data_IF_058788750075
#
_entry.id   IF_058788750075
#
_cell.length_a   1.000
_cell.length_b   1.000
_cell.length_c   1.000
_cell.angle_alpha   90.00
_cell.angle_beta   90.00
_cell.angle_gamma   90.00
#
_symmetry.space_group_name_H-M   'P 1'
#
loop_
_entity.id
_entity.type
_entity.pdbx_description
1 polymer ?
#
# COMPACT_ATOMS: atom_id res chain seq x y z
N UNK A 1 -19.97 69.61 27.07
CA UNK A 1 -20.79 68.39 27.08
C UNK A 1 -21.82 68.82 25.53
N UNK A 2 -21.99 67.84 25.43
CA UNK A 2 -22.72 67.47 23.96
C UNK A 2 -21.90 67.72 22.51
N UNK A 3 -21.47 66.92 21.94
CA UNK A 3 -22.01 66.11 21.23
C UNK A 3 -22.11 66.50 19.70
N UNK A 4 -20.91 66.40 18.64
CA UNK A 4 -21.02 65.35 17.47
C UNK A 4 -22.21 65.80 16.35
N UNK A 5 -21.64 66.71 15.25
CA UNK A 5 -21.20 66.32 14.05
C UNK A 5 -21.54 64.89 12.49
N UNK A 6 -21.86 65.88 11.48
CA UNK A 6 -21.69 65.12 10.73
C UNK A 6 -22.75 63.98 10.45
N UNK A 7 -24.24 64.78 8.74
CA UNK A 7 -24.27 63.93 8.57
C UNK A 7 -23.48 63.39 6.86
N UNK A 8 -23.37 62.18 6.93
CA UNK A 8 -23.58 62.41 5.42
C UNK A 8 -23.21 60.50 4.36
N UNK A 9 -23.87 60.23 3.84
CA UNK A 9 -23.63 59.23 2.75
C UNK A 9 -23.96 57.92 2.28
N UNK A 10 -25.03 57.49 1.44
CA UNK A 10 -25.28 56.07 1.28
C UNK A 10 -24.09 55.51 0.37
N UNK A 11 -23.47 54.68 0.57
CA UNK A 11 -22.93 53.89 -0.71
C UNK A 11 -22.97 52.38 -0.51
N UNK A 12 -24.14 51.64 -1.36
CA UNK A 12 -23.99 50.55 -2.01
C UNK A 12 -22.82 49.65 -2.33
N UNK A 13 -22.63 48.43 -1.73
CA UNK A 13 -21.29 47.70 -2.27
C UNK A 13 -22.29 46.73 -2.57
N UNK A 14 -21.77 46.37 -4.42
CA UNK A 14 -22.61 44.90 -4.80
C UNK A 14 -21.27 43.64 -4.55
N UNK A 15 -22.24 42.90 -3.57
CA UNK A 15 -21.31 41.82 -3.09
C UNK A 15 -21.32 40.54 -4.16
N UNK A 16 -20.18 40.71 -5.20
CA UNK A 16 -20.56 39.13 -6.08
C UNK A 16 -20.29 38.26 -5.05
N UNK A 17 -21.29 37.03 -5.95
CA UNK A 17 -21.56 35.62 -5.25
C UNK A 17 -20.31 35.28 -6.37
N UNK A 18 -19.20 34.73 -6.03
CA UNK A 18 -18.09 33.88 -7.09
C UNK A 18 -18.56 32.48 -6.83
N UNK A 19 -19.52 31.57 -7.46
CA UNK A 19 -19.54 30.11 -7.60
C UNK A 19 -18.41 29.05 -7.10
N UNK A 20 -18.32 28.85 -5.50
CA UNK A 20 -17.48 27.40 -5.81
C UNK A 20 -18.39 26.24 -6.18
N UNK A 21 -17.59 25.86 -7.51
CA UNK A 21 -17.91 24.45 -7.76
C UNK A 21 -17.19 23.57 -7.05
N UNK A 22 -17.95 22.90 -6.41
CA UNK A 22 -17.96 21.36 -6.16
C UNK A 22 -17.84 20.43 -7.28
N UNK A 23 -16.53 20.48 -7.04
CA UNK A 23 -15.73 18.67 -8.01
C UNK A 23 -15.79 17.64 -7.03
N UNK A 24 -16.63 16.86 -6.72
CA UNK A 24 -16.57 15.57 -6.06
C UNK A 24 -15.98 14.80 -7.63
N UNK A 25 -14.40 15.28 -6.91
CA UNK A 25 -13.94 13.85 -7.26
C UNK A 25 -13.83 12.85 -6.31
N UNK A 26 -14.13 11.58 -7.08
CA UNK A 26 -14.12 10.19 -5.83
C UNK A 26 -12.82 9.39 -6.23
N UNK A 27 -11.90 10.35 -4.98
CA UNK A 27 -10.76 9.72 -5.11
C UNK A 27 -11.04 8.33 -3.63
N UNK A 28 -10.66 7.53 -5.33
CA UNK A 28 -10.41 5.97 -4.77
C UNK A 28 -8.56 5.75 -3.91
N UNK A 29 -8.61 5.92 -2.36
CA UNK A 29 -7.40 5.54 -2.08
C UNK A 29 -7.07 4.10 -2.25
N UNK A 30 -5.62 3.67 -2.80
CA UNK A 30 -4.88 2.70 -2.69
C UNK A 30 -4.35 1.94 -1.54
N UNK A 31 -4.22 0.80 -1.06
CA UNK A 31 -3.96 0.03 0.17
C UNK A 31 -2.70 -0.35 0.42
N UNK A 32 -1.70 -0.24 1.66
CA UNK A 32 -1.02 -0.54 2.09
C UNK A 32 -0.84 -1.78 2.22
N UNK A 33 0.34 -2.76 2.22
CA UNK A 33 0.67 -3.78 2.18
C UNK A 33 0.62 -4.96 3.18
N UNK A 34 1.04 -4.31 4.29
CA UNK A 34 0.36 -4.60 6.10
C UNK A 34 -0.92 -4.56 6.18
N UNK A 35 -1.73 -3.47 5.90
CA UNK A 35 -3.42 -4.04 5.59
C UNK A 35 -3.77 -4.74 4.38
N UNK A 36 -3.09 -4.76 3.43
CA UNK A 36 -3.19 -6.23 2.58
C UNK A 36 -3.06 -7.64 3.12
N UNK A 37 -2.04 -7.60 4.37
CA UNK A 37 -1.67 -9.17 4.96
C UNK A 37 -2.93 -8.90 5.99
N UNK A 38 -3.24 -7.90 5.94
CA UNK A 38 -3.81 -7.94 7.55
C UNK A 38 -5.54 -8.36 6.77
N UNK A 39 -6.01 -8.00 5.54
CA UNK A 39 -6.88 -8.33 4.41
C UNK A 39 -6.97 -9.51 4.26
N UNK A 40 -6.12 -10.05 3.75
CA UNK A 40 -5.62 -11.48 3.62
C UNK A 40 -5.97 -12.49 4.41
N UNK A 41 -5.55 -11.94 5.74
CA UNK A 41 -5.73 -12.56 6.94
C UNK A 41 -6.94 -12.58 7.45
N UNK A 42 -7.63 -11.39 7.55
CA UNK A 42 -9.02 -11.76 7.92
C UNK A 42 -9.93 -12.41 6.74
N UNK A 43 -10.11 -12.04 5.39
CA UNK A 43 -10.57 -12.98 4.46
C UNK A 43 -10.14 -14.72 4.45
N UNK A 44 -8.53 -14.98 4.58
CA UNK A 44 -8.69 -16.11 5.04
C UNK A 44 -9.34 -16.73 6.38
N UNK A 45 -9.49 -16.42 7.51
CA UNK A 45 -10.13 -16.65 8.85
C UNK A 45 -11.66 -16.39 8.15
N UNK A 46 -12.12 -15.44 7.59
CA UNK A 46 -13.60 -15.14 7.15
C UNK A 46 -14.21 -16.49 6.21
N UNK A 47 -13.48 -16.66 5.20
CA UNK A 47 -13.65 -17.64 4.71
C UNK A 47 -13.59 -19.34 5.31
N UNK A 48 -12.47 -19.42 6.18
CA UNK A 48 -12.75 -20.66 7.12
C UNK A 48 -13.62 -20.49 8.57
N UNK A 49 -14.13 -19.33 8.59
CA UNK A 49 -14.80 -19.41 9.74
C UNK A 49 -15.87 -20.65 9.45
N UNK A 50 -16.42 -21.33 10.52
CA UNK A 50 -17.50 -21.74 10.73
C UNK A 50 -18.72 -21.71 9.90
N UNK A 51 -19.32 -22.27 9.00
CA UNK A 51 -20.13 -21.85 8.27
C UNK A 51 -20.21 -22.92 6.83
N UNK A 52 -21.46 -22.75 5.97
CA UNK A 52 -21.37 -23.45 4.74
C UNK A 52 -21.51 -22.13 3.49
N UNK A 53 -20.91 -22.16 2.61
CA UNK A 53 -20.58 -21.36 1.44
C UNK A 53 -21.60 -21.54 0.64
N UNK A 54 -22.20 -20.99 -0.42
CA UNK A 54 -23.24 -21.19 -1.22
C UNK A 54 -22.46 -20.21 -2.48
N UNK A 55 -22.63 -20.86 -3.59
CA UNK A 55 -22.52 -19.77 -4.69
C UNK A 55 -23.68 -19.25 -4.89
N UNK A 56 -24.17 -17.74 -4.79
CA UNK A 56 -25.09 -17.26 -5.55
C UNK A 56 -24.85 -16.55 -6.37
N UNK A 57 -24.11 -16.52 -7.46
CA UNK A 57 -23.93 -15.68 -8.68
C UNK A 57 -22.43 -16.30 -9.35
N UNK A 58 -22.67 -17.23 -10.35
CA UNK A 58 -21.37 -17.04 -11.50
C UNK A 58 -21.81 -16.78 -12.60
N UNK A 59 -20.88 -15.91 -13.09
CA UNK A 59 -20.98 -15.45 -14.62
C UNK A 59 -19.38 -16.01 -15.01
N UNK A 60 -19.51 -16.67 -16.14
CA UNK A 60 -18.25 -17.08 -16.72
C UNK A 60 -18.60 -16.07 -18.16
N UNK A 61 -17.78 -14.93 -18.77
CA UNK A 61 -17.83 -14.37 -19.97
C UNK A 61 -18.82 -14.55 -20.29
N UNK A 62 -19.80 -13.66 -19.20
CA UNK A 62 -21.24 -13.32 -19.85
C UNK A 62 -22.07 -14.24 -20.03
N UNK A 63 -22.13 -15.39 -19.26
CA UNK A 63 -22.98 -16.78 -19.00
C UNK A 63 -23.05 -16.34 -17.92
N UNK A 64 -24.39 -17.01 -17.56
CA UNK A 64 -25.03 -17.30 -16.05
C UNK A 64 -24.64 -18.99 -15.87
N UNK A 65 -23.67 -19.03 -15.28
CA UNK A 65 -23.51 -20.57 -14.89
C UNK A 65 -24.13 -20.97 -13.62
N UNK A 66 -24.50 -19.98 -12.75
CA UNK A 66 -24.93 -19.86 -11.27
C UNK A 66 -25.97 -21.35 -10.87
N UNK A 67 -26.52 -21.40 -11.89
CA UNK A 67 -27.25 -22.92 -11.88
C UNK A 67 -25.98 -24.44 -11.48
N UNK A 68 -25.53 -24.33 -11.92
CA UNK A 68 -24.70 -25.87 -11.82
C UNK A 68 -24.52 -25.65 -10.29
N UNK A 69 -24.06 -24.71 -9.52
CA UNK A 69 -23.63 -25.03 -8.55
C UNK A 69 -24.74 -25.16 -7.20
N UNK A 70 -26.71 -25.13 -7.66
CA UNK A 70 -26.68 -25.08 -6.83
C UNK A 70 -27.31 -26.62 -5.67
N UNK A 71 -27.66 -26.03 -4.50
CA UNK A 71 -27.06 -27.02 -3.35
C UNK A 71 -26.29 -27.79 -2.96
N UNK A 72 -24.66 -27.08 -3.76
CA UNK A 72 -23.17 -27.61 -3.45
C UNK A 72 -23.14 -26.45 -1.77
N UNK A 73 -22.82 -26.71 -0.84
CA UNK A 73 -22.38 -26.01 0.42
C UNK A 73 -21.05 -26.10 -0.02
N UNK A 74 -19.84 -25.21 0.06
CA UNK A 74 -18.37 -25.02 0.01
C UNK A 74 -18.06 -24.98 1.64
N UNK A 75 -16.66 -25.27 1.90
CA UNK A 75 -15.62 -25.32 3.22
C UNK A 75 -14.79 -25.13 2.69
N UNK A 76 -14.10 -23.49 3.08
CA UNK A 76 -12.64 -23.43 2.83
C UNK A 76 -11.95 -24.29 4.25
N UNK A 77 -10.96 -24.84 4.32
CA UNK A 77 -10.62 -25.23 5.65
C UNK A 77 -9.42 -24.54 5.32
N UNK A 78 -8.60 -24.69 6.80
CA UNK A 78 -7.31 -23.65 7.24
C UNK A 78 -6.36 -24.42 6.89
N UNK A 79 -5.80 -25.49 6.50
CA UNK A 79 -4.81 -26.75 5.56
C UNK A 79 -4.86 -26.08 3.93
N UNK A 80 -5.73 -25.01 3.86
CA UNK A 80 -5.77 -25.08 1.85
C UNK A 80 -6.57 -25.51 1.11
N UNK A 81 -7.39 -26.69 2.12
CA UNK A 81 -8.45 -27.76 1.11
C UNK A 81 -9.75 -26.99 0.97
N UNK A 82 -10.35 -27.24 -0.18
CA UNK A 82 -11.88 -26.78 -0.42
C UNK A 82 -12.42 -27.89 -0.97
N UNK A 83 -13.59 -27.80 -0.22
CA UNK A 83 -14.84 -29.10 0.28
C UNK A 83 -16.12 -28.62 -0.47
N UNK A 84 -16.32 -28.87 -1.78
CA UNK A 84 -18.10 -28.44 -2.17
C UNK A 84 -18.63 -30.03 -1.72
N UNK A 85 -19.48 -30.13 -1.04
CA UNK A 85 -20.91 -30.87 -0.92
C UNK A 85 -22.19 -30.95 -1.41
N UNK A 86 -22.94 -31.44 -1.91
CA UNK A 86 -24.64 -31.30 -2.18
C UNK A 86 -25.62 -32.48 -1.49
N UNK A 87 -24.38 -33.05 -0.76
CA UNK A 87 -25.07 -34.38 -0.03
C UNK A 87 -25.15 -35.59 -0.43
N UNK A 88 -24.76 -35.48 -1.66
CA UNK A 88 -24.42 -36.54 -2.78
C UNK A 88 -22.96 -36.74 -3.76
N UNK A 89 -22.67 -34.99 -3.53
CA UNK A 89 -21.38 -35.80 -4.38
C UNK A 89 -20.35 -34.88 -3.48
N UNK A 90 -19.30 -35.17 -3.33
CA UNK A 90 -17.56 -34.60 -2.52
C UNK A 90 -16.77 -34.46 -3.73
N UNK A 91 -16.69 -32.73 -3.72
CA UNK A 91 -15.40 -32.41 -5.00
C UNK A 91 -14.39 -31.72 -3.89
N UNK A 92 -13.23 -32.15 -4.08
CA UNK A 92 -12.36 -31.64 -3.18
C UNK A 92 -11.27 -31.08 -3.72
N UNK A 93 -10.90 -29.71 -3.66
CA UNK A 93 -10.38 -28.48 -4.47
C UNK A 93 -8.99 -28.20 -3.87
N UNK A 94 -8.31 -26.97 -3.83
CA UNK A 94 -7.38 -25.99 -3.03
C UNK A 94 -7.99 -24.67 -3.02
N UNK A 95 -7.58 -24.08 -2.04
CA UNK A 95 -7.84 -22.40 -1.78
C UNK A 95 -6.76 -21.84 -1.42
N UNK A 96 -6.32 -20.83 -2.03
CA UNK A 96 -5.27 -19.75 -0.89
C UNK A 96 -6.04 -18.37 -0.53
N UNK A 97 -6.01 -17.65 -0.15
CA UNK A 97 -5.52 -15.94 0.08
C UNK A 97 -4.08 -15.59 -0.03
N UNK A 98 -3.75 -14.96 -1.17
CA UNK A 98 -2.77 -14.32 -1.66
C UNK A 98 -2.37 -13.24 -1.42
N UNK A 99 -1.71 -12.24 -1.63
CA UNK A 99 -1.32 -11.10 -1.77
C UNK A 99 -0.26 -11.09 -3.32
N UNK A 100 -1.74 -10.26 -3.83
CA UNK A 100 -1.16 -10.39 -5.64
C UNK A 100 0.71 -9.82 -5.57
N UNK A 101 1.12 -10.12 -6.35
CA UNK A 101 2.65 -9.72 -6.29
C UNK A 101 3.30 -9.39 -7.60
N UNK A 102 2.25 -9.25 -8.53
CA UNK A 102 2.48 -9.20 -10.03
C UNK A 102 2.92 -7.92 -9.90
N UNK A 103 4.21 -7.71 -9.91
CA UNK A 103 4.96 -7.31 -10.62
C UNK A 103 4.94 -7.78 -12.02
N UNK A 104 4.18 -7.80 -12.99
CA UNK A 104 4.34 -8.39 -14.07
C UNK A 104 5.50 -7.28 -14.85
N UNK A 105 6.71 -7.06 -14.44
CA UNK A 105 7.78 -7.36 -15.03
C UNK A 105 8.31 -8.10 -16.07
N UNK A 106 6.95 -7.86 -16.70
CA UNK A 106 7.46 -8.67 -18.27
C UNK A 106 7.12 -7.91 -19.32
N UNK A 107 9.07 -7.53 -19.24
CA UNK A 107 9.50 -7.19 -19.97
C UNK A 107 9.09 -7.65 -21.85
N UNK A 108 7.87 -7.00 -22.51
CA UNK A 108 7.85 -6.73 -24.02
C UNK A 108 7.08 -5.68 -24.50
N UNK A 109 7.57 -4.15 -24.86
CA UNK A 109 7.51 -3.63 -25.42
C UNK A 109 8.77 -2.71 -25.97
N UNK A 110 9.54 -3.02 -26.81
CA UNK A 110 10.15 -2.00 -27.73
C UNK A 110 9.56 -1.02 -28.68
N UNK A 111 9.39 0.19 -27.72
CA UNK A 111 9.76 1.02 -28.87
C UNK A 111 9.93 2.31 -27.96
N UNK A 112 11.05 3.32 -27.49
CA UNK A 112 10.70 4.55 -27.50
C UNK A 112 10.12 5.46 -26.39
N UNK A 113 11.47 5.99 -25.06
CA UNK A 113 11.77 6.86 -24.37
C UNK A 113 10.80 7.60 -23.83
N UNK A 114 10.95 7.18 -22.49
CA UNK A 114 10.29 7.81 -21.19
C UNK A 114 10.77 7.26 -20.13
N UNK A 115 12.07 7.81 -19.30
CA UNK A 115 13.05 7.51 -18.13
C UNK A 115 11.99 6.19 -17.60
N UNK A 116 12.57 4.98 -16.99
CA UNK A 116 12.62 4.68 -15.69
C UNK A 116 13.01 5.85 -14.44
N UNK A 117 11.95 6.61 -14.15
CA UNK A 117 12.79 7.29 -12.86
C UNK A 117 12.18 6.60 -11.71
N UNK A 118 13.16 6.32 -11.25
CA UNK A 118 14.03 6.14 -9.86
C UNK A 118 13.91 7.25 -8.94
N UNK A 119 12.65 8.62 -9.24
CA UNK A 119 12.55 9.81 -8.69
C UNK A 119 11.16 10.06 -8.99
N UNK A 120 10.27 8.79 -9.10
CA UNK A 120 9.02 9.48 -8.64
C UNK A 120 8.50 9.48 -7.18
N UNK A 121 8.03 10.28 -6.50
CA UNK A 121 7.98 11.09 -5.38
C UNK A 121 6.56 10.38 -5.29
N UNK A 122 7.17 8.79 -4.11
CA UNK A 122 5.97 8.23 -4.10
C UNK A 122 5.49 8.70 -2.61
N UNK A 123 5.93 9.77 -2.00
CA UNK A 123 5.50 10.51 -0.75
C UNK A 123 4.50 11.75 -1.11
N UNK A 124 3.29 11.66 -2.61
CA UNK A 124 2.19 12.85 -1.75
C UNK A 124 1.54 12.77 -1.17
N UNK A 125 1.44 11.42 -0.39
CA UNK A 125 0.28 11.33 0.98
C UNK A 125 0.74 10.96 1.99
N UNK A 126 2.31 10.96 2.33
CA UNK A 126 3.12 10.20 3.04
C UNK A 126 2.93 11.40 4.75
N UNK A 127 3.04 10.50 6.07
CA UNK A 127 2.36 11.39 7.25
C UNK A 127 3.54 11.50 7.74
N UNK A 128 4.06 12.18 8.71
CA UNK A 128 5.05 12.21 9.82
C UNK A 128 4.56 11.02 10.70
N UNK A 129 3.88 10.51 11.29
CA UNK A 129 3.61 9.42 11.74
C UNK A 129 4.44 8.31 10.78
N UNK A 130 4.17 8.30 9.29
CA UNK A 130 4.57 7.48 8.65
C UNK A 130 5.54 7.15 8.76
N UNK A 131 6.71 8.53 8.58
CA UNK A 131 8.34 8.18 8.40
C UNK A 131 8.53 7.77 10.03
N UNK A 132 7.67 7.86 11.01
CA UNK A 132 8.08 7.24 12.47
C UNK A 132 8.38 6.19 13.31
N UNK A 133 7.39 5.61 12.08
CA UNK A 133 7.39 3.85 12.88
C UNK A 133 8.04 3.54 11.64
N UNK A 134 8.26 3.54 10.03
CA UNK A 134 9.30 3.37 9.38
C UNK A 134 10.88 3.23 10.36
N UNK A 135 11.17 4.82 10.49
CA UNK A 135 12.50 4.45 10.95
C UNK A 135 12.91 4.57 12.36
N UNK A 136 11.57 3.68 13.32
CA UNK A 136 11.65 3.11 14.63
C UNK A 136 11.71 1.71 14.47
N UNK A 137 10.85 1.09 13.49
CA UNK A 137 10.41 -0.03 13.72
C UNK A 137 11.71 -1.28 13.03
N UNK A 138 12.80 -0.66 13.06
CA UNK A 138 14.25 -1.65 12.91
C UNK A 138 15.66 -0.34 13.59
N UNK A 139 16.08 -1.46 13.73
CA UNK A 139 17.66 -0.75 14.03
C UNK A 139 18.52 -1.57 13.08
N UNK A 140 19.82 -1.10 13.10
CA UNK A 140 20.84 -0.62 12.86
C UNK A 140 20.50 -0.27 11.00
N UNK A 141 19.87 0.37 10.67
CA UNK A 141 19.87 1.30 9.63
C UNK A 141 21.34 1.66 9.04
N UNK A 142 21.55 1.45 7.50
CA UNK A 142 22.54 1.67 6.79
C UNK A 142 22.51 2.88 5.75
N UNK A 143 23.35 3.45 5.45
CA UNK A 143 23.32 4.60 4.55
C UNK A 143 23.35 3.50 2.82
N UNK A 144 22.63 3.82 2.20
CA UNK A 144 22.49 2.73 0.99
C UNK A 144 22.94 4.05 0.17
N UNK A 145 22.70 5.45 -0.04
CA UNK A 145 23.27 6.79 -0.81
C UNK A 145 23.59 7.70 -0.29
N UNK A 146 24.23 8.33 -0.35
CA UNK A 146 24.48 9.84 0.15
C UNK A 146 25.27 10.52 -0.57
N UNK A 147 24.76 11.49 -1.30
CA UNK A 147 24.94 12.32 -2.64
C UNK A 147 25.22 13.77 -1.89
N UNK A 148 26.20 14.83 -1.87
CA UNK A 148 26.05 16.33 -1.77
C UNK A 148 26.65 17.07 -2.83
N UNK A 149 26.25 17.83 -3.54
CA UNK A 149 26.76 18.76 -4.33
C UNK A 149 27.63 17.93 -5.49
N UNK A 150 27.00 17.25 -6.22
CA UNK A 150 27.27 16.07 -6.88
C UNK A 150 28.81 14.86 -6.68
N UNK A 151 29.18 14.95 -5.14
CA UNK A 151 29.98 14.18 -4.51
C UNK A 151 29.37 12.52 -3.94
N UNK A 152 29.21 11.47 -4.04
CA UNK A 152 29.08 10.46 -3.67
C UNK A 152 29.94 10.09 -2.39
N UNK A 153 28.96 9.93 -1.41
CA UNK A 153 29.71 9.58 -0.21
C UNK A 153 29.84 8.00 0.82
N UNK A 154 28.79 7.47 0.29
CA UNK A 154 28.31 6.71 0.83
C UNK A 154 29.21 5.25 1.29
N UNK A 155 30.21 5.30 0.42
CA UNK A 155 31.21 4.27 0.84
C UNK A 155 32.08 4.82 2.11
N UNK A 156 32.06 5.92 2.18
CA UNK A 156 32.75 6.12 3.91
C UNK A 156 32.25 5.82 4.80
N UNK A 157 30.54 5.20 4.74
CA UNK A 157 29.51 5.04 5.73
C UNK A 157 29.12 4.04 5.83
N UNK A 158 30.00 2.99 4.83
CA UNK A 158 29.42 1.33 5.01
C UNK A 158 29.17 0.80 6.08
N UNK A 159 30.48 1.33 7.03
CA UNK A 159 30.37 0.44 8.65
C UNK A 159 29.61 1.23 9.54
N UNK A 160 28.57 2.39 9.09
CA UNK A 160 27.60 2.78 10.25
C UNK A 160 26.43 2.48 10.30
N UNK A 161 25.96 2.39 11.09
CA UNK A 161 24.85 2.26 11.49
C UNK A 161 23.78 3.08 12.46
N UNK A 162 22.81 3.55 11.77
CA UNK A 162 21.54 4.26 12.41
C UNK A 162 20.56 3.91 13.46
N UNK A 163 20.31 4.23 14.10
CA UNK A 163 19.44 3.51 15.32
C UNK A 163 18.92 4.78 15.35
N UNK A 164 16.98 4.71 15.20
CA UNK A 164 16.68 6.03 15.67
C UNK A 164 15.30 5.97 16.79
N UNK A 165 14.87 6.89 17.69
CA UNK A 165 13.84 6.40 18.45
C UNK A 165 13.07 7.70 18.42
N UNK A 166 11.21 6.97 18.84
CA UNK A 166 10.01 7.81 18.36
C UNK A 166 10.31 9.25 19.19
N UNK A 167 11.22 9.23 20.23
CA UNK A 167 10.96 10.52 20.73
C UNK A 167 12.21 11.42 20.48
N UNK A 168 13.27 11.00 19.21
CA UNK A 168 13.71 12.00 18.26
C UNK A 168 14.89 12.09 18.59
N UNK A 169 15.50 11.27 19.56
CA UNK A 169 16.63 10.65 19.31
C UNK A 169 17.37 9.64 18.22
N UNK A 170 18.72 10.19 17.68
CA UNK A 170 19.98 9.28 16.83
C UNK A 170 20.48 8.62 17.75
N UNK A 171 21.17 7.74 17.75
CA UNK A 171 22.15 6.56 17.99
C UNK A 171 23.00 6.12 16.91
N UNK A 172 24.27 6.64 16.37
CA UNK A 172 25.03 5.80 15.28
C UNK A 172 26.24 5.58 15.68
N UNK A 173 26.55 4.18 15.50
CA UNK A 173 27.51 3.15 15.61
C UNK A 173 28.42 2.63 14.91
N UNK A 174 29.94 3.25 14.75
CA UNK A 174 30.38 3.12 14.10
C UNK A 174 32.22 2.22 14.08
N UNK A 175 32.47 0.65 14.40
CA UNK A 175 33.14 0.19 15.11
C UNK A 175 32.73 0.09 17.07
N UNK A 176 34.10 0.84 17.40
CA UNK A 176 34.18 1.00 18.77
C UNK A 176 33.24 2.12 18.90
N UNK A 177 33.18 3.29 18.02
CA UNK A 177 32.90 4.72 18.14
C UNK A 177 31.12 4.86 18.43
N UNK A 178 30.70 5.44 18.92
CA UNK A 178 29.14 5.89 19.02
C UNK A 178 28.98 7.96 18.99
N UNK A 179 27.84 8.27 17.89
CA UNK A 179 27.75 9.17 17.94
C UNK A 179 26.57 9.77 18.24
N UNK A 180 26.19 10.35 19.03
CA UNK A 180 24.96 10.81 19.56
C UNK A 180 24.30 12.56 19.07
N UNK A 181 22.65 11.89 18.63
CA UNK A 181 22.21 13.21 17.96
C UNK A 181 20.99 13.08 18.11
N UNK A 182 20.18 13.72 16.99
CA UNK A 182 18.50 14.18 17.06
C UNK A 182 17.93 13.90 15.97
N UNK A 183 16.98 14.03 15.44
CA UNK A 183 15.84 14.00 14.78
C UNK A 183 14.76 14.39 14.89
N UNK A 184 13.50 15.19 14.27
CA UNK A 184 12.80 16.11 13.91
C UNK A 184 11.94 15.82 12.57
N UNK A 185 10.63 15.03 12.36
CA UNK A 185 10.28 15.39 11.29
C UNK A 185 8.25 16.42 11.52
N UNK A 186 8.28 17.31 10.43
CA UNK A 186 7.24 17.72 10.48
C UNK A 186 6.77 18.22 9.35
N UNK A 187 5.47 18.81 8.68
CA UNK A 187 4.98 18.82 7.68
C UNK A 187 3.67 17.78 7.33
N UNK A 188 3.43 17.35 5.78
CA UNK A 188 2.72 16.62 5.45
C UNK A 188 2.79 16.33 3.83
N UNK A 189 2.29 14.58 3.49
CA UNK A 189 2.83 14.45 2.23
C UNK A 189 4.10 15.00 1.55
N UNK A 190 4.17 15.79 0.05
CA UNK A 190 5.58 15.81 -0.17
C UNK A 190 6.58 17.06 0.32
N UNK A 191 5.88 17.62 1.34
CA UNK A 191 6.42 18.59 2.09
C UNK A 191 7.29 18.39 3.73
N UNK A 192 7.02 17.32 3.97
CA UNK A 192 7.47 16.42 4.82
C UNK A 192 9.08 16.88 5.03
N UNK A 193 9.54 17.78 6.10
CA UNK A 193 10.64 17.97 6.54
C UNK A 193 11.31 17.69 7.33
N UNK A 194 12.46 16.55 7.43
CA UNK A 194 13.31 16.16 8.24
C UNK A 194 14.55 16.29 8.84
N UNK A 195 14.77 17.02 9.97
CA UNK A 195 15.82 17.56 10.23
C UNK A 195 16.66 16.67 11.03
N UNK A 196 17.84 16.31 10.81
CA UNK A 196 18.92 15.40 11.51
C UNK A 196 20.42 16.31 11.79
N UNK A 197 20.31 16.13 12.81
CA UNK A 197 21.55 16.76 14.02
C UNK A 197 22.14 15.69 14.31
N UNK A 198 23.73 15.23 13.96
CA UNK A 198 24.98 14.55 14.70
C UNK A 198 25.86 15.09 14.54
N UNK A 199 26.68 15.56 15.60
CA UNK A 199 27.04 16.28 15.97
C UNK A 199 28.77 15.50 15.77
N UNK A 200 29.38 16.23 14.52
CA UNK A 200 30.69 15.24 14.36
C UNK A 200 30.43 14.59 12.77
N UNK A 201 29.59 14.55 12.30
CA UNK A 201 28.98 13.95 11.20
C UNK A 201 28.23 15.05 10.30
N UNK A 202 29.26 15.69 9.72
CA UNK A 202 28.57 17.22 9.37
C UNK A 202 27.66 16.43 7.74
N UNK A 203 27.52 15.84 7.19
CA UNK A 203 27.39 15.30 5.76
C UNK A 203 25.83 15.00 6.32
N UNK A 204 25.06 14.57 7.29
CA UNK A 204 23.90 14.48 7.75
C UNK A 204 23.20 15.58 8.12
N UNK A 205 23.99 16.78 9.19
CA UNK A 205 23.61 17.74 9.56
C UNK A 205 22.93 18.63 8.14
N UNK A 206 21.39 18.73 8.29
CA UNK A 206 20.50 19.52 7.00
C UNK A 206 19.04 19.28 7.66
N UNK A 207 18.52 20.18 6.90
CA UNK A 207 16.27 20.10 6.44
C UNK A 207 16.14 19.43 5.30
N UNK A 208 16.32 17.75 5.42
CA UNK A 208 16.01 17.18 4.45
C UNK A 208 14.18 17.33 4.16
N UNK A 209 14.20 16.78 2.55
CA UNK A 209 12.72 16.51 2.12
C UNK A 209 12.76 15.27 1.81
N UNK A 210 11.47 14.41 2.77
CA UNK A 210 11.01 13.43 2.49
C UNK A 210 10.48 13.21 0.86
N UNK A 211 11.24 12.57 0.39
CA UNK A 211 10.65 11.90 -0.94
C UNK A 211 9.80 10.72 -1.25
N UNK A 212 10.67 9.31 -0.81
CA UNK A 212 9.97 8.64 -0.98
C UNK A 212 10.04 7.03 0.27
N UNK A 213 9.51 6.30 0.23
CA UNK A 213 9.45 5.29 1.65
C UNK A 213 9.51 3.60 0.57
N UNK A 214 9.99 3.48 0.65
CA UNK A 214 10.08 1.88 -0.46
C UNK A 214 10.26 0.37 0.85
N UNK A 215 8.98 0.00 0.45
CA UNK A 215 8.65 -1.49 1.86
C UNK A 215 8.86 -2.73 1.30
N UNK A 216 9.52 -3.47 0.85
CA UNK A 216 9.74 -4.88 0.10
C UNK A 216 9.83 -5.82 1.52
N UNK A 217 9.80 -6.93 0.94
CA UNK A 217 10.04 -8.63 1.98
C UNK A 217 11.28 -8.54 2.37
N UNK A 218 12.00 -8.44 3.49
CA UNK A 218 13.31 -8.26 3.50
C UNK A 218 14.33 -6.66 3.00
N UNK A 219 13.21 -6.01 3.36
CA UNK A 219 14.31 -4.46 2.93
C UNK A 219 13.40 -2.98 2.78
N UNK A 220 13.85 -2.43 3.36
CA UNK A 220 12.87 -1.43 3.51
C UNK A 220 14.19 0.18 3.71
N UNK A 221 13.41 0.84 2.32
CA UNK A 221 14.66 2.28 2.36
C UNK A 221 13.53 3.29 2.45
N UNK A 222 13.98 4.72 3.07
CA UNK A 222 13.72 6.27 3.24
C UNK A 222 14.40 6.72 2.63
N UNK A 223 14.01 7.54 1.48
CA UNK A 223 15.12 8.31 0.68
C UNK A 223 14.51 10.11 1.00
N UNK A 224 15.46 10.45 0.73
CA UNK A 224 15.26 12.05 1.48
C UNK A 224 16.25 12.79 0.57
N UNK A 225 15.57 13.76 0.04
CA UNK A 225 16.15 14.91 -0.97
C UNK A 225 16.52 16.53 -0.68
N UNK A 226 17.56 16.96 -0.70
CA UNK A 226 17.94 18.47 -0.70
C UNK A 226 17.67 19.03 -2.02
N UNK A 227 17.43 20.48 -2.26
CA UNK A 227 17.50 21.01 -3.38
C UNK A 227 17.31 20.38 -4.85
N UNK A 228 16.19 19.60 -4.69
CA UNK A 228 16.35 18.33 -5.93
C UNK A 228 17.08 17.03 -6.34
N UNK A 229 18.57 17.45 -6.51
CA UNK A 229 19.83 16.72 -6.68
C UNK A 229 20.37 15.91 -5.45
N UNK A 230 20.33 16.55 -4.34
CA UNK A 230 21.30 16.17 -2.84
C UNK A 230 20.18 14.91 -2.84
N UNK A 231 21.14 13.69 -2.30
CA UNK A 231 20.31 12.45 -2.02
C UNK A 231 20.75 11.91 -0.58
N UNK A 232 19.87 11.37 0.08
CA UNK A 232 20.42 10.76 1.74
C UNK A 232 18.76 9.96 1.85
N UNK A 233 19.87 8.22 1.12
CA UNK A 233 18.80 6.89 1.22
C UNK A 233 19.09 6.23 2.56
N UNK A 234 18.63 6.04 3.89
CA UNK A 234 18.83 5.00 4.94
C UNK A 234 17.95 3.29 4.35
N UNK A 235 18.29 2.35 4.39
CA UNK A 235 17.83 1.28 3.55
C UNK A 235 18.51 0.27 5.37
N UNK A 236 17.45 -0.74 5.37
CA UNK A 236 17.22 -1.69 6.22
C UNK A 236 17.11 -3.25 5.47
N UNK A 237 17.67 -4.50 5.87
CA UNK A 237 17.32 -5.66 5.89
C UNK A 237 16.13 -6.17 6.76
N UNK A 238 15.42 -5.31 7.33
CA UNK A 238 14.12 -6.10 7.84
C UNK A 238 12.96 -5.71 7.26
N UNK A 239 12.14 -6.91 7.69
CA UNK A 239 10.74 -6.33 6.99
C UNK A 239 10.32 -6.05 7.83
N UNK A 240 9.56 -4.51 7.02
CA UNK A 240 8.69 -3.50 8.24
C UNK A 240 7.71 -3.61 7.84
N UNK A 241 6.01 -3.27 8.41
CA UNK A 241 4.94 -3.23 7.68
C UNK A 241 4.16 -2.20 8.70
N UNK A 242 4.31 -1.04 8.28
CA UNK A 242 2.60 -0.78 8.28
C UNK A 242 2.98 0.84 8.25
N UNK A 243 1.82 1.69 6.82
CA UNK A 243 1.53 2.90 6.69
C UNK A 243 0.42 3.09 5.67
N UNK A 244 -0.43 3.28 6.48
CA UNK A 244 -1.63 4.20 5.79
C UNK A 244 -2.76 4.01 4.66
N UNK A 245 -3.92 3.70 4.88
CA UNK A 245 -4.99 3.80 3.84
C UNK A 245 -5.40 2.84 2.64
N UNK A 246 -6.58 2.70 3.08
CA UNK A 246 -7.04 1.37 1.70
C UNK A 246 -7.12 2.00 0.65
N UNK A 247 -7.91 1.19 -0.46
CA UNK A 247 -8.77 0.03 -0.73
C UNK A 247 -8.21 -0.52 -1.66
N UNK A 248 -8.45 -1.89 -1.78
CA UNK A 248 -7.71 -2.95 -3.24
C UNK A 248 -8.57 -2.87 -4.46
N UNK A 249 -8.28 -2.73 -5.24
CA UNK A 249 -8.65 -3.29 -7.04
C UNK A 249 -7.53 -4.56 -7.84
N UNK A 250 -7.03 -5.14 -7.22
CA UNK A 250 -5.81 -5.85 -7.43
C UNK A 250 -4.20 -6.23 -6.57
N UNK A 251 -4.79 -6.48 -5.08
CA UNK A 251 -3.71 -6.60 -4.54
C UNK A 251 -3.95 -8.05 -3.63
N UNK A 252 -4.93 -8.74 -3.73
CA UNK A 252 -5.31 -9.71 -2.73
C UNK A 252 -6.15 -10.71 -3.98
N UNK A 253 -5.47 -11.94 -4.15
CA UNK A 253 -5.85 -12.73 -5.12
C UNK A 253 -6.82 -13.61 -4.03
N UNK A 254 -8.00 -14.08 -4.30
CA UNK A 254 -8.42 -15.19 -3.87
C UNK A 254 -8.40 -17.02 -4.43
N UNK A 255 -7.38 -17.51 -5.00
CA UNK A 255 -7.27 -18.87 -5.43
C UNK A 255 -8.26 -19.38 -5.08
N UNK A 256 -8.58 -19.76 -6.47
CA UNK A 256 -9.40 -21.40 -5.80
C UNK A 256 -8.76 -22.32 -6.89
N UNK A 257 -8.78 -23.35 -6.79
CA UNK A 257 -8.50 -24.82 -7.88
C UNK A 257 -9.44 -25.86 -7.48
N UNK A 258 -9.92 -26.82 -8.44
CA UNK A 258 -10.37 -27.57 -8.48
C UNK A 258 -10.08 -28.44 -10.16
N UNK A 259 -9.15 -29.86 -10.15
CA UNK A 259 -9.15 -30.73 -11.29
C UNK A 259 -9.87 -30.69 -11.93
N UNK A 260 -11.11 -31.08 -11.11
CA UNK A 260 -12.28 -32.10 -11.96
C UNK A 260 -13.53 -31.92 -11.06
N UNK A 261 -14.78 -32.21 -11.14
CA UNK A 261 -15.62 -32.21 -12.90
C UNK A 261 -15.31 -30.71 -13.66
N UNK A 262 -15.28 -30.88 -15.27
CA UNK A 262 -15.67 -29.78 -16.13
C UNK A 262 -16.11 -28.27 -15.18
N UNK A 263 -17.16 -28.26 -14.85
CA UNK A 263 -17.82 -27.09 -14.18
C UNK A 263 -17.46 -26.64 -12.85
N UNK A 264 -16.43 -27.43 -12.21
CA UNK A 264 -15.90 -27.05 -11.21
C UNK A 264 -14.53 -26.83 -11.37
N UNK A 265 -13.53 -27.43 -12.57
CA UNK A 265 -12.51 -26.56 -13.06
C UNK A 265 -12.30 -25.03 -14.01
N UNK A 266 -13.66 -24.71 -14.16
CA UNK A 266 -14.50 -22.99 -14.51
C UNK A 266 -14.79 -22.32 -13.16
N UNK A 267 -14.53 -22.71 -12.12
CA UNK A 267 -14.17 -22.30 -10.79
C UNK A 267 -12.50 -21.83 -10.60
N UNK A 268 -11.76 -22.35 -11.58
CA UNK A 268 -10.33 -22.47 -11.21
C UNK A 268 -9.63 -21.04 -11.44
N UNK A 269 -9.44 -20.00 -10.73
CA UNK A 269 -8.71 -18.89 -11.30
C UNK A 269 -8.01 -18.39 -9.63
N UNK A 270 -7.46 -16.94 -10.12
CA UNK A 270 -6.86 -16.22 -9.15
C UNK A 270 -7.51 -14.90 -8.73
N UNK A 271 -8.52 -15.67 -8.42
CA UNK A 271 -9.83 -14.49 -8.14
C UNK A 271 -9.11 -13.08 -7.55
N UNK A 272 -9.35 -11.38 -8.43
CA UNK A 272 -9.50 -10.72 -7.68
C UNK A 272 -10.75 -10.35 -6.70
N UNK A 273 -10.18 -9.82 -5.39
CA UNK A 273 -11.16 -9.77 -4.53
C UNK A 273 -12.12 -8.47 -4.83
N UNK A 274 -13.31 -8.36 -4.79
CA UNK A 274 -13.99 -6.94 -5.25
C UNK A 274 -14.56 -6.65 -3.71
N UNK A 275 -14.88 -7.74 -3.01
CA UNK A 275 -15.39 -7.12 -1.46
C UNK A 275 -15.53 -8.36 -0.85
N UNK A 276 -15.69 -8.28 0.66
CA UNK A 276 -15.70 -9.44 1.93
C UNK A 276 -16.32 -8.87 3.24
N UNK A 277 -17.61 -9.59 2.88
CA UNK A 277 -17.72 -9.47 4.58
C UNK A 277 -17.99 -10.89 5.38
N UNK A 278 -18.56 -10.60 6.66
CA UNK A 278 -18.23 -11.67 7.36
C UNK A 278 -19.30 -12.57 6.87
N UNK A 279 -20.48 -12.35 5.94
CA UNK A 279 -21.34 -13.82 5.18
C UNK A 279 -21.35 -13.11 3.96
N UNK A 280 -20.40 -12.78 2.75
CA UNK A 280 -20.25 -12.65 1.92
C UNK A 280 -18.95 -12.16 1.40
N UNK A 281 -18.81 -12.89 0.13
CA UNK A 281 -17.06 -12.85 -0.70
C UNK A 281 -17.71 -12.50 -1.97
N UNK A 282 -17.33 -11.29 -3.08
CA UNK A 282 -17.12 -10.75 -4.25
C UNK A 282 -16.25 -10.78 -4.86
N UNK A 283 -15.91 -11.44 -6.03
CA UNK A 283 -14.82 -12.35 -6.83
C UNK A 283 -14.93 -11.83 -8.29
N UNK A 284 -13.61 -11.02 -9.06
CA UNK A 284 -13.70 -10.63 -10.21
C UNK A 284 -12.80 -11.47 -11.14
N UNK A 285 -12.10 -12.00 -12.46
CA UNK A 285 -10.89 -12.29 -13.05
C UNK A 285 -11.78 -11.70 -14.58
N UNK A 286 -10.36 -11.52 -15.08
CA UNK A 286 -10.55 -10.68 -16.24
C UNK A 286 -9.05 -11.97 -17.03
N UNK A 287 -9.59 -11.95 -17.92
CA UNK A 287 -8.70 -13.14 -18.86
C UNK A 287 -7.72 -12.31 -19.93
N UNK A 288 -6.66 -12.40 -19.55
CA UNK A 288 -5.46 -11.81 -20.12
C UNK A 288 -5.40 -11.73 -21.95
N UNK A 289 -6.79 -12.41 -22.29
CA UNK A 289 -6.48 -12.40 -24.14
C UNK A 289 -8.04 -11.77 -25.26
N UNK A 290 -9.13 -12.39 -24.34
CA UNK A 290 -10.24 -11.56 -25.09
C UNK A 290 -10.92 -10.77 -24.32
N UNK A 291 -10.16 -10.47 -23.13
CA UNK A 291 -11.24 -9.28 -22.51
C UNK A 291 -12.32 -10.17 -21.23
N UNK A 292 -12.57 -11.23 -21.40
CA UNK A 292 -14.08 -11.95 -20.64
C UNK A 292 -13.93 -11.58 -19.26
N UNK A 293 -14.77 -10.99 -18.63
CA UNK A 293 -14.79 -11.04 -17.64
C UNK A 293 -15.65 -11.66 -16.44
N UNK A 294 -15.19 -12.45 -15.55
CA UNK A 294 -15.85 -13.59 -14.96
C UNK A 294 -16.00 -12.80 -13.54
N UNK A 295 -17.54 -13.21 -12.70
CA UNK A 295 -18.10 -12.10 -11.37
C UNK A 295 -18.06 -13.63 -10.87
N UNK A 296 -17.58 -14.23 -9.73
CA UNK A 296 -18.16 -15.15 -8.74
C UNK A 296 -19.03 -14.68 -7.01
N UNK A 297 -19.67 -14.73 -6.61
CA UNK A 297 -20.09 -14.52 -5.59
C UNK A 297 -20.65 -15.50 -4.41
N UNK A 298 -19.77 -15.83 -3.26
CA UNK A 298 -20.31 -16.80 -2.27
C UNK A 298 -21.15 -15.75 -0.97
N UNK A 299 -22.20 -16.74 -0.34
CA UNK A 299 -22.87 -16.62 0.96
C UNK A 299 -22.86 -17.56 1.52
N UNK A 300 -23.16 -17.11 3.14
CA UNK A 300 -23.73 -18.32 4.32
C UNK A 300 -24.56 -17.59 4.76
#
# INVERSE_FOLDING_TARGET
MKKNIFNLGMLTALLLFIASCTKEDSDQEMPNLAQLQADAEELNNTASSNGVWSITKFIDSGKNETNDFINYGFTFNPDGSLVANNGSTTVTGTWSVTIDDDSNDDSSSSDDNSSSDDNVDDCNNCTVDQLTQVITSCSDWFVDKLELNDDDFEDSYSGYRFNFTADGGITVTAGSDSFLGTWQASGAGNNIQVIISVPNLSNFEATWTLHEIELYNGESKVDLRINGDDRLRFKNSCTIGDFNGGSSTGEIDFNIFFASPANFNELTEDWNVISHTLNKIELIHVSGGNGGTDLLTFEK
#
